data_IF_246546349012
#
_entry.id   IF_246546349012
#
_cell.length_a   1.000
_cell.length_b   1.000
_cell.length_c   1.000
_cell.angle_alpha   90.00
_cell.angle_beta   90.00
_cell.angle_gamma   90.00
#
_symmetry.space_group_name_H-M   'P 1'
#
loop_
_entity.id
_entity.type
_entity.pdbx_description
1 polymer ?
#
# COMPACT_ATOMS: atom_id res chain seq x y z
N UNK A 1 1.86 -33.68 -40.40
CA UNK A 1 2.63 -35.10 -39.60
C UNK A 1 2.54 -34.86 -38.70
N UNK A 2 0.89 -35.64 -38.49
CA UNK A 2 0.32 -35.86 -36.93
C UNK A 2 1.35 -36.74 -36.23
N UNK A 3 1.47 -36.52 -35.15
CA UNK A 3 2.13 -37.07 -33.95
C UNK A 3 1.64 -37.16 -32.68
N UNK A 4 0.60 -38.31 -32.13
CA UNK A 4 -0.25 -37.88 -30.87
C UNK A 4 0.52 -38.05 -29.69
N UNK A 5 -0.24 -37.76 -28.47
CA UNK A 5 0.59 -38.02 -27.14
C UNK A 5 1.01 -39.32 -26.41
N UNK A 6 1.48 -38.83 -25.57
CA UNK A 6 1.66 -39.90 -24.66
C UNK A 6 1.69 -39.20 -22.91
N UNK A 7 0.91 -39.59 -22.54
CA UNK A 7 0.73 -39.23 -21.09
C UNK A 7 2.06 -39.99 -19.48
N UNK A 8 2.70 -39.10 -18.61
CA UNK A 8 3.05 -39.81 -17.58
C UNK A 8 3.18 -38.79 -16.76
N UNK A 9 1.86 -39.68 -15.52
CA UNK A 9 2.06 -38.87 -14.15
C UNK A 9 3.21 -39.08 -13.20
N UNK A 10 3.27 -37.47 -13.01
CA UNK A 10 3.96 -37.11 -12.27
C UNK A 10 3.11 -37.04 -10.40
N UNK A 11 3.40 -38.30 -9.82
CA UNK A 11 3.24 -38.12 -8.48
C UNK A 11 2.56 -37.00 -7.22
N UNK A 12 1.78 -37.73 -6.65
CA UNK A 12 1.26 -37.04 -5.50
C UNK A 12 2.04 -35.87 -4.63
N UNK A 13 1.82 -34.26 -4.91
CA UNK A 13 2.50 -33.34 -4.50
C UNK A 13 2.11 -33.75 -2.61
N UNK A 14 2.72 -34.45 -2.19
CA UNK A 14 2.67 -34.46 -0.41
C UNK A 14 1.67 -32.90 0.06
N UNK A 15 0.83 -33.10 1.46
CA UNK A 15 0.13 -31.82 1.72
C UNK A 15 1.39 -31.00 2.08
N UNK A 16 0.65 -29.83 1.61
CA UNK A 16 1.50 -28.25 1.89
C UNK A 16 1.87 -28.38 3.37
N UNK A 17 3.32 -28.11 3.11
CA UNK A 17 4.11 -27.80 4.27
C UNK A 17 3.91 -26.45 4.96
N UNK A 18 3.45 -26.12 6.06
CA UNK A 18 3.24 -25.24 7.08
C UNK A 18 4.24 -24.31 6.61
N UNK A 19 3.54 -23.03 5.46
CA UNK A 19 4.75 -21.89 5.12
C UNK A 19 4.31 -21.23 6.99
N UNK A 20 5.75 -20.51 6.92
CA UNK A 20 5.83 -20.02 8.02
C UNK A 20 5.06 -18.55 7.78
N UNK A 21 4.55 -17.99 8.51
CA UNK A 21 4.18 -16.42 8.58
C UNK A 21 4.93 -15.43 7.90
N UNK A 22 6.58 -15.66 7.52
CA UNK A 22 6.78 -14.66 7.24
C UNK A 22 6.66 -15.51 5.45
N UNK A 23 6.75 -16.46 4.83
CA UNK A 23 6.58 -17.18 3.67
C UNK A 23 5.08 -16.24 3.18
N UNK A 24 3.64 -15.95 3.94
CA UNK A 24 2.93 -15.90 3.23
C UNK A 24 2.89 -14.09 3.44
N UNK A 25 3.75 -13.45 4.44
CA UNK A 25 3.75 -12.02 3.92
C UNK A 25 4.32 -11.31 2.52
N UNK A 26 5.64 -12.30 1.80
CA UNK A 26 6.38 -11.85 1.13
C UNK A 26 5.48 -11.34 -0.54
N UNK A 27 5.40 -10.39 -1.29
CA UNK A 27 4.96 -10.50 -2.46
C UNK A 27 5.20 -10.71 -3.72
N UNK A 28 4.78 -11.95 -4.20
CA UNK A 28 4.94 -12.55 -5.05
C UNK A 28 3.61 -13.31 -5.73
N UNK A 29 3.79 -14.22 -6.78
CA UNK A 29 2.56 -14.36 -7.24
C UNK A 29 1.25 -15.35 -6.47
N UNK A 30 2.05 -16.13 -6.00
CA UNK A 30 0.92 -17.33 -5.11
C UNK A 30 0.56 -16.12 -3.51
N UNK A 31 0.87 -14.92 -3.40
CA UNK A 31 0.01 -14.10 -2.51
C UNK A 31 -0.92 -12.96 -3.12
N UNK A 32 -1.06 -13.03 -4.75
CA UNK A 32 -1.96 -12.11 -5.50
C UNK A 32 -3.22 -11.76 -5.22
N UNK A 33 -3.79 -13.16 -4.66
CA UNK A 33 -5.24 -12.99 -4.11
C UNK A 33 -5.39 -12.37 -2.78
N UNK A 34 -4.09 -12.43 -1.34
CA UNK A 34 -3.94 -11.30 -0.42
C UNK A 34 -3.57 -10.30 -0.94
N UNK A 35 -3.09 -9.74 -1.45
CA UNK A 35 -2.63 -8.27 -2.09
C UNK A 35 -3.86 -7.60 -2.36
N UNK A 36 -4.83 -8.32 -3.40
CA UNK A 36 -6.01 -7.90 -4.01
C UNK A 36 -7.27 -7.34 -2.90
N UNK A 37 -7.46 -8.98 -2.02
CA UNK A 37 -8.34 -8.37 -0.68
C UNK A 37 -7.21 -7.31 -0.32
N UNK A 38 -6.48 -7.27 0.22
CA UNK A 38 -5.93 -6.12 1.54
C UNK A 38 -5.88 -4.76 0.69
N UNK A 39 -5.76 -4.60 -0.63
CA UNK A 39 -5.98 -3.37 -1.37
C UNK A 39 -7.66 -2.69 -1.50
N UNK A 40 -8.44 -3.81 -1.62
CA UNK A 40 -9.60 -3.53 -1.51
C UNK A 40 -10.39 -3.16 -0.23
N UNK A 41 -9.51 -3.81 1.06
CA UNK A 41 -9.74 -3.17 2.34
C UNK A 41 -9.83 -1.61 2.87
N UNK A 42 -8.47 -1.71 2.17
CA UNK A 42 -8.03 0.05 2.32
C UNK A 42 -8.68 0.70 1.29
N UNK A 43 -8.90 0.37 0.01
CA UNK A 43 -9.78 1.45 -0.78
C UNK A 43 -11.13 1.46 0.11
N UNK A 44 -11.73 0.32 0.89
CA UNK A 44 -12.99 0.06 1.53
C UNK A 44 -13.03 1.70 2.44
N UNK A 45 -12.00 1.12 3.49
CA UNK A 45 -11.62 2.34 4.34
C UNK A 45 -11.79 3.57 4.11
N UNK A 46 -10.66 3.80 3.25
CA UNK A 46 -10.16 5.52 2.86
C UNK A 46 -11.61 5.75 1.81
N UNK A 47 -12.06 5.14 1.26
CA UNK A 47 -13.71 5.49 0.80
C UNK A 47 -14.41 5.92 1.81
N UNK A 48 -14.72 5.24 3.19
CA UNK A 48 -15.73 5.73 3.86
C UNK A 48 -15.11 6.98 4.64
N UNK A 49 -13.78 6.85 5.15
CA UNK A 49 -12.97 8.11 5.50
C UNK A 49 -13.14 9.40 5.23
N UNK A 50 -12.50 9.31 3.98
CA UNK A 50 -12.35 10.68 2.50
C UNK A 50 -14.31 11.36 2.86
N UNK A 51 -15.29 10.24 2.36
CA UNK A 51 -16.61 10.70 2.12
C UNK A 51 -17.39 11.45 3.63
N UNK A 52 -16.52 10.85 4.71
CA UNK A 52 -16.89 11.66 6.18
C UNK A 52 -16.00 12.61 6.65
N UNK A 53 -15.48 13.55 5.79
CA UNK A 53 -14.24 14.17 5.85
C UNK A 53 -15.22 15.51 5.99
N UNK A 54 -16.19 16.49 6.86
CA UNK A 54 -16.60 17.78 6.99
C UNK A 54 -15.38 18.67 7.65
N UNK A 55 -14.54 18.66 7.76
CA UNK A 55 -13.57 19.78 8.00
C UNK A 55 -11.75 19.37 7.57
N UNK A 56 -11.05 20.30 7.87
CA UNK A 56 -9.27 19.93 7.14
C UNK A 56 -8.69 19.23 8.19
N UNK A 57 -8.89 19.23 9.51
CA UNK A 57 -8.20 19.13 10.51
C UNK A 57 -9.59 19.02 11.97
N UNK A 58 -9.42 18.55 12.74
CA UNK A 58 -9.86 17.91 13.85
C UNK A 58 -9.72 18.43 14.89
N UNK A 59 -8.28 19.19 15.11
CA UNK A 59 -8.02 20.16 16.04
C UNK A 59 -7.40 19.90 17.31
N UNK A 60 -7.53 18.28 17.24
CA UNK A 60 -6.52 17.94 18.53
C UNK A 60 -4.99 18.31 18.90
N UNK A 61 -4.65 18.97 20.08
CA UNK A 61 -3.57 19.17 20.13
C UNK A 61 -2.42 18.14 20.02
N UNK A 62 -1.26 18.30 19.94
CA UNK A 62 -0.32 17.26 20.17
C UNK A 62 0.00 16.36 21.35
N UNK A 63 -0.23 17.35 22.68
CA UNK A 63 -0.10 16.10 23.87
C UNK A 63 -1.51 15.18 23.65
N UNK A 64 -2.67 15.80 23.74
CA UNK A 64 -3.71 14.93 23.44
C UNK A 64 -3.45 13.58 22.22
N UNK A 65 -3.01 13.83 21.12
CA UNK A 65 -2.77 12.62 20.30
C UNK A 65 -1.55 11.67 21.07
N UNK A 66 -0.21 12.77 21.42
CA UNK A 66 0.96 11.30 21.92
C UNK A 66 0.42 10.72 23.76
N UNK A 67 -0.74 10.77 23.98
CA UNK A 67 -0.93 10.14 25.11
C UNK A 67 -1.79 9.10 24.56
N UNK A 68 -2.52 9.00 23.45
CA UNK A 68 -2.87 7.69 22.85
C UNK A 68 -1.29 6.66 21.90
N UNK A 69 -0.60 7.70 21.81
CA UNK A 69 0.76 6.64 21.29
C UNK A 69 1.58 5.86 22.28
N UNK A 70 1.35 6.59 23.85
CA UNK A 70 2.30 5.36 24.78
C UNK A 70 1.87 4.20 25.01
N UNK A 71 0.48 3.75 24.55
CA UNK A 71 -0.37 2.48 24.78
C UNK A 71 0.53 2.01 23.43
N UNK A 72 1.16 2.01 22.61
CA UNK A 72 1.12 1.67 21.20
C UNK A 72 2.85 0.85 21.44
N UNK A 73 2.75 -0.54 21.60
CA UNK A 73 4.00 -1.69 21.97
C UNK A 73 4.29 -2.38 21.00
N UNK A 74 5.21 -1.72 19.71
CA UNK A 74 5.70 -2.31 18.55
C UNK A 74 6.19 -3.63 18.66
N UNK A 75 7.11 -4.11 19.84
CA UNK A 75 7.50 -5.18 19.95
C UNK A 75 6.27 -6.19 20.14
N UNK A 76 4.82 -6.02 20.06
CA UNK A 76 4.20 -6.64 20.24
C UNK A 76 2.84 -6.25 19.34
N UNK A 77 2.92 -6.47 18.13
CA UNK A 77 2.07 -6.55 17.04
C UNK A 77 0.79 -7.14 17.06
N UNK A 78 -0.06 -6.17 16.72
CA UNK A 78 -2.08 -6.88 16.81
C UNK A 78 -2.64 -7.90 16.27
N UNK A 79 -1.37 -8.22 15.32
CA UNK A 79 -1.24 -10.00 14.44
C UNK A 79 -2.07 -9.91 13.06
N UNK A 80 -3.14 -8.87 13.06
CA UNK A 80 -3.84 -9.15 11.69
C UNK A 80 -4.13 -7.42 11.15
N UNK A 81 -4.57 -6.91 9.83
CA UNK A 81 -4.33 -6.27 9.15
C UNK A 81 -5.86 -5.67 9.50
N UNK A 82 -6.66 -5.97 10.09
CA UNK A 82 -8.26 -5.68 10.86
C UNK A 82 -7.60 -4.83 11.76
N UNK A 83 -7.03 -5.24 12.34
CA UNK A 83 -6.74 -4.63 14.09
C UNK A 83 -5.93 -3.42 13.60
N UNK A 84 -4.71 -3.73 12.93
CA UNK A 84 -3.69 -2.60 12.94
C UNK A 84 -4.44 -1.45 11.85
N UNK A 85 -5.71 -1.87 10.62
CA UNK A 85 -6.50 -0.73 9.94
C UNK A 85 -7.29 0.45 11.14
N UNK A 86 -7.75 -0.72 12.23
CA UNK A 86 -8.76 0.02 13.37
C UNK A 86 -8.26 1.10 13.94
N UNK A 87 -6.54 0.30 14.92
CA UNK A 87 -5.71 1.26 15.22
C UNK A 87 -5.32 2.62 14.65
N UNK A 88 -4.84 2.00 13.42
CA UNK A 88 -4.37 3.44 12.18
C UNK A 88 -5.33 4.44 12.23
N UNK A 89 -6.75 3.85 11.75
CA UNK A 89 -8.09 5.03 11.96
C UNK A 89 -8.24 5.49 12.88
N UNK A 90 -7.88 5.19 14.01
CA UNK A 90 -7.85 6.17 15.83
C UNK A 90 -6.38 6.93 15.73
N UNK A 91 -5.27 6.36 15.76
CA UNK A 91 -3.88 7.33 15.79
C UNK A 91 -3.76 8.09 14.66
N UNK A 92 -4.46 7.99 13.57
CA UNK A 92 -3.98 8.43 12.00
C UNK A 92 -4.97 9.41 11.53
N UNK A 93 -6.08 8.45 10.67
CA UNK A 93 -6.60 8.65 9.68
C UNK A 93 -7.95 9.98 10.65
N UNK A 94 -8.08 9.71 11.96
CA UNK A 94 -9.41 10.56 12.55
C UNK A 94 -8.67 11.97 12.72
N UNK A 95 -7.25 12.14 12.65
CA UNK A 95 -6.82 13.39 13.05
C UNK A 95 -6.04 14.04 12.10
N UNK A 96 -6.18 13.06 10.65
CA UNK A 96 -5.36 13.67 9.47
C UNK A 96 -5.74 15.38 9.05
N UNK A 97 -4.88 16.22 8.66
CA UNK A 97 -4.79 17.39 7.86
C UNK A 97 -5.17 17.18 6.33
N UNK A 98 -6.56 16.90 6.18
CA UNK A 98 -7.05 16.97 4.84
C UNK A 98 -6.93 17.89 3.86
N UNK A 99 -6.03 18.10 3.03
CA UNK A 99 -5.29 18.48 2.09
C UNK A 99 -6.35 19.07 0.70
N UNK A 100 -7.19 17.91 0.61
CA UNK A 100 -8.21 17.68 -0.25
C UNK A 100 -9.39 18.94 0.21
N UNK A 101 -9.43 18.76 1.34
CA UNK A 101 -10.92 19.76 1.88
C UNK A 101 -10.42 20.70 1.24
N UNK A 102 -11.66 21.72 0.64
CA UNK A 102 -11.57 22.89 0.33
C UNK A 102 -10.97 24.52 1.34
N UNK A 103 -11.31 23.98 2.36
CA UNK A 103 -11.06 24.79 3.63
C UNK A 103 -9.79 24.92 4.14
N UNK A 104 -9.01 23.84 3.52
CA UNK A 104 -7.35 23.66 3.76
C UNK A 104 -7.05 24.52 2.76
N UNK A 105 -6.36 26.20 3.43
CA UNK A 105 -5.96 27.19 2.77
C UNK A 105 -4.10 27.86 3.36
N UNK A 106 -3.53 26.70 3.95
CA UNK A 106 -2.69 27.19 5.46
C UNK A 106 -0.86 27.20 4.15
N UNK A 107 -0.48 26.30 3.50
CA UNK A 107 0.85 25.91 2.58
C UNK A 107 0.58 25.24 1.73
N UNK A 108 1.81 25.20 1.21
CA UNK A 108 2.14 24.57 -0.53
C UNK A 108 2.05 23.12 -0.32
N UNK A 109 1.09 22.58 0.51
CA UNK A 109 0.37 21.14 0.09
C UNK A 109 -0.70 20.62 -0.39
N UNK A 110 -0.17 20.67 -1.95
CA UNK A 110 -1.27 20.43 -2.97
C UNK A 110 -2.10 19.10 -2.97
N UNK A 111 -3.71 19.57 -3.10
CA UNK A 111 -4.27 18.22 -3.58
C UNK A 111 -3.68 16.99 -4.44
N UNK A 112 -3.93 15.61 -4.25
CA UNK A 112 -2.92 14.71 -5.03
C UNK A 112 -3.96 14.55 -6.20
N UNK A 113 -3.61 14.15 -7.55
CA UNK A 113 -4.41 13.64 -8.98
C UNK A 113 -4.30 12.32 -8.70
N UNK A 114 -5.63 11.88 -9.13
CA UNK A 114 -5.53 10.22 -9.10
C UNK A 114 -4.91 9.83 -10.27
N UNK A 115 -4.00 9.88 -11.56
CA UNK A 115 -2.83 9.52 -12.12
C UNK A 115 -1.22 9.71 -10.70
N UNK A 116 -1.19 10.23 -10.01
CA UNK A 116 0.03 9.89 -8.83
C UNK A 116 -0.48 8.60 -8.19
N UNK A 117 -2.15 9.00 -7.56
CA UNK A 117 -1.91 7.80 -6.49
C UNK A 117 -1.72 5.95 -7.22
N UNK A 118 -2.32 6.30 -8.94
CA UNK A 118 -2.16 4.99 -9.37
C UNK A 118 -0.45 4.91 -10.18
N UNK A 119 0.01 5.62 -10.01
CA UNK A 119 1.71 5.72 -9.75
C UNK A 119 2.56 4.72 -8.64
N UNK A 120 1.86 5.48 -7.78
CA UNK A 120 2.44 4.80 -6.48
C UNK A 120 2.09 3.95 -5.74
N UNK A 121 0.69 3.07 -6.14
CA UNK A 121 0.47 1.83 -6.37
C UNK A 121 1.02 1.02 -7.30
N UNK A 122 1.99 1.09 -8.68
CA UNK A 122 2.52 0.16 -9.02
C UNK A 122 3.91 0.66 -8.68
N UNK A 123 4.71 1.33 -8.14
CA UNK A 123 6.01 1.59 -7.82
C UNK A 123 5.61 0.84 -6.67
N UNK A 124 5.08 0.63 -5.96
CA UNK A 124 4.85 -0.23 -4.00
C UNK A 124 4.96 -2.07 -4.72
N UNK A 125 4.55 -1.80 -6.05
CA UNK A 125 4.36 -3.72 -5.96
C UNK A 125 6.02 -4.11 -7.13
N UNK A 126 6.40 -2.60 -7.54
CA UNK A 126 7.10 -3.01 -8.65
C UNK A 126 8.92 -2.86 -7.90
N UNK A 127 8.70 -1.68 -6.77
CA UNK A 127 9.98 -1.80 -5.67
C UNK A 127 11.24 -1.32 -6.45
N UNK A 128 11.24 -0.69 -8.11
CA UNK A 128 12.60 -0.42 -8.74
C UNK A 128 13.29 1.04 -8.00
N UNK A 129 14.55 0.48 -8.22
CA UNK A 129 15.56 1.31 -7.57
C UNK A 129 16.33 2.11 -8.56
N UNK A 130 16.30 3.40 -8.94
CA UNK A 130 16.32 4.58 -9.80
C UNK A 130 17.75 5.03 -9.99
N UNK A 131 18.88 4.47 -9.13
CA UNK A 131 20.08 4.94 -8.96
C UNK A 131 21.35 3.98 -10.36
N UNK A 132 20.40 2.85 -10.63
CA UNK A 132 21.42 2.21 -11.32
C UNK A 132 20.76 1.39 -12.55
N UNK A 133 20.94 1.31 -13.92
CA UNK A 133 20.47 0.49 -14.98
C UNK A 133 19.17 -1.02 -14.39
N UNK A 134 20.62 -2.09 -13.52
CA UNK A 134 19.74 -3.67 -13.48
C UNK A 134 18.69 -3.45 -12.64
N UNK A 135 18.45 -2.22 -11.89
CA UNK A 135 17.16 -1.72 -10.86
C UNK A 135 16.11 -1.23 -11.23
N UNK A 136 16.26 -1.17 -12.15
CA UNK A 136 15.37 0.44 -12.68
C UNK A 136 14.35 0.19 -14.19
N UNK A 137 16.10 -0.44 -15.68
CA UNK A 137 15.71 -0.94 -16.70
C UNK A 137 14.78 0.66 -17.21
N UNK A 138 14.02 0.00 -17.50
CA UNK A 138 12.39 0.92 -18.38
C UNK A 138 12.22 2.00 -17.65
N UNK A 139 12.60 1.97 -15.86
CA UNK A 139 12.02 3.47 -14.83
C UNK A 139 12.84 4.41 -15.29
N UNK A 140 14.73 4.29 -15.30
CA UNK A 140 15.66 4.71 -15.75
C UNK A 140 14.88 5.48 -16.78
N UNK A 141 15.30 5.13 -17.97
CA UNK A 141 14.07 5.79 -19.41
C UNK A 141 13.23 6.50 -19.03
N UNK A 142 12.19 6.58 -18.49
CA UNK A 142 10.72 6.82 -17.61
C UNK A 142 11.03 8.69 -17.70
N UNK A 143 12.08 8.36 -16.34
CA UNK A 143 13.07 9.36 -15.60
C UNK A 143 13.25 10.30 -16.42
N UNK A 144 13.94 9.56 -17.41
CA UNK A 144 14.94 10.85 -18.45
C UNK A 144 13.77 11.38 -19.10
N UNK A 145 12.60 10.71 -19.41
CA UNK A 145 11.57 11.28 -20.83
C UNK A 145 11.16 12.43 -19.77
N UNK A 146 11.04 12.30 -18.61
CA UNK A 146 9.82 13.52 -17.77
C UNK A 146 11.20 14.44 -17.57
N UNK A 147 12.83 14.15 -17.13
CA UNK A 147 13.46 15.50 -17.47
C UNK A 147 13.31 15.74 -18.84
N UNK A 148 13.36 15.36 -19.90
CA UNK A 148 13.69 16.03 -21.18
C UNK A 148 12.21 16.41 -21.65
N UNK A 149 11.51 16.83 -21.22
CA UNK A 149 10.02 16.68 -20.84
C UNK A 149 10.00 18.60 -20.24
N UNK A 150 10.74 18.16 -19.50
CA UNK A 150 9.92 19.40 -18.35
C UNK A 150 11.72 20.52 -18.69
N UNK A 151 12.79 20.44 -19.21
CA UNK A 151 13.76 20.61 -19.92
C UNK A 151 13.80 21.88 -21.62
#
# INVERSE_FOLDING_TARGET
MLLRSSTQAAQDLAPASNASGAETAIFNDQQLAAWSQQTQEVLALMTRTVTGVEKPFSGILPHELAAEFSEVDLDRPLGNNDDALTELSQLYLRDAVWFHHPKYLAHLNCPVVLPSLMAEQIMAAVNSSVDTWDQSAGGTLIEQKVIDWTL
#
